data_IF_648444633753
#
_entry.id   IF_648444633753
#
_cell.length_a   1.000
_cell.length_b   1.000
_cell.length_c   1.000
_cell.angle_alpha   90.00
_cell.angle_beta   90.00
_cell.angle_gamma   90.00
#
_symmetry.space_group_name_H-M   'P 1'
#
loop_
_entity.id
_entity.type
_entity.pdbx_description
1 polymer ?
#
# COMPACT_ATOMS: atom_id res chain seq x y z
N UNK A 1 -13.03 -25.58 12.60
CA UNK A 1 -12.49 -25.07 13.76
C UNK A 1 -11.16 -23.94 12.77
N UNK A 2 -9.88 -24.74 12.92
CA UNK A 2 -8.56 -24.33 12.52
C UNK A 2 -8.65 -23.74 10.85
N UNK A 3 -9.65 -24.48 10.16
CA UNK A 3 -9.63 -24.51 8.54
C UNK A 3 -10.26 -22.97 8.34
N UNK A 4 -11.31 -22.95 9.27
CA UNK A 4 -12.42 -21.66 8.92
C UNK A 4 -11.42 -20.49 9.87
N UNK A 5 -11.17 -20.71 10.58
CA UNK A 5 -10.07 -19.47 11.17
C UNK A 5 -8.98 -18.80 10.32
N UNK A 6 -8.34 -19.75 9.44
CA UNK A 6 -7.43 -19.66 8.39
C UNK A 6 -8.46 -18.83 7.19
N UNK A 7 -9.16 -19.18 6.85
CA UNK A 7 -10.16 -18.50 5.76
C UNK A 7 -10.53 -17.21 6.06
N UNK A 8 -10.64 -16.94 8.09
CA UNK A 8 -11.48 -15.72 8.11
C UNK A 8 -10.08 -14.39 7.76
N UNK A 9 -8.46 -15.00 8.40
CA UNK A 9 -7.32 -14.49 8.43
C UNK A 9 -7.02 -13.79 6.94
N UNK A 10 -7.35 -14.91 5.95
CA UNK A 10 -6.68 -14.38 4.84
C UNK A 10 -8.25 -13.55 3.97
N UNK A 11 -9.34 -13.27 4.63
CA UNK A 11 -10.07 -12.19 4.41
C UNK A 11 -9.81 -11.19 4.77
N UNK A 12 -9.14 -11.03 5.87
CA UNK A 12 -9.01 -9.57 6.63
C UNK A 12 -7.36 -9.26 5.72
N UNK A 13 -6.16 -10.09 5.67
CA UNK A 13 -5.52 -9.72 5.15
C UNK A 13 -5.76 -9.07 3.41
N UNK A 14 -6.46 -9.66 2.65
CA UNK A 14 -6.96 -8.92 2.00
C UNK A 14 -8.15 -7.49 1.86
N UNK A 15 -8.56 -7.25 2.92
CA UNK A 15 -9.18 -6.56 3.23
C UNK A 15 -8.29 -5.07 3.42
N UNK A 16 -7.25 -5.67 4.73
CA UNK A 16 -6.28 -4.30 4.72
C UNK A 16 -5.81 -4.30 3.68
N UNK A 17 -5.19 -5.02 2.57
CA UNK A 17 -4.63 -4.82 1.33
C UNK A 17 -5.65 -3.43 0.20
N UNK A 18 -6.88 -4.02 0.67
CA UNK A 18 -7.86 -2.79 -0.25
C UNK A 18 -7.57 -1.53 0.04
N UNK A 19 -7.05 -1.91 2.01
CA UNK A 19 -7.43 -0.46 2.76
C UNK A 19 -6.23 0.08 2.52
N UNK A 20 -5.18 -0.35 2.32
CA UNK A 20 -4.08 0.04 1.95
C UNK A 20 -4.08 1.05 0.53
N UNK A 21 -4.45 0.31 -0.70
CA UNK A 21 -4.63 0.76 -1.74
C UNK A 21 -5.24 1.96 -1.69
N UNK A 22 -6.99 2.40 -1.10
CA UNK A 22 -7.55 3.53 -1.06
C UNK A 22 -7.07 4.57 -0.30
N UNK A 23 -6.05 4.41 0.84
CA UNK A 23 -4.95 5.64 1.55
C UNK A 23 -4.25 6.01 0.84
N UNK A 24 -3.43 5.09 -0.08
CA UNK A 24 -2.33 5.17 -1.00
C UNK A 24 -3.53 6.09 -2.07
N UNK A 25 -4.43 5.94 -2.75
CA UNK A 25 -5.16 6.62 -3.57
C UNK A 25 -5.00 8.07 -2.75
N UNK A 26 -5.71 8.07 -2.02
CA UNK A 26 -5.86 9.65 -1.58
C UNK A 26 -4.74 10.22 -1.34
N UNK A 27 -3.35 9.28 -0.71
CA UNK A 27 -2.06 10.32 -0.82
C UNK A 27 -1.35 11.02 -1.69
N UNK A 28 -1.77 9.92 -2.61
CA UNK A 28 -0.89 10.45 -4.30
C UNK A 28 -1.85 11.53 -4.44
N UNK A 29 -3.27 11.57 -4.75
CA UNK A 29 -3.99 12.34 -5.17
C UNK A 29 -3.69 14.38 -4.34
N UNK A 30 -3.23 14.14 -3.35
CA UNK A 30 -2.92 15.35 -2.14
C UNK A 30 -1.47 15.81 -2.86
N UNK A 31 -1.14 14.43 -3.12
CA UNK A 31 0.23 14.99 -3.35
C UNK A 31 0.53 15.57 -4.61
N UNK A 32 -0.34 14.88 -5.98
CA UNK A 32 -0.36 15.65 -7.06
C UNK A 32 -0.98 17.51 -7.03
N UNK A 33 -1.93 17.16 -6.78
CA UNK A 33 -3.15 18.45 -5.85
C UNK A 33 -2.02 19.43 -5.34
N UNK A 34 -1.14 19.32 -4.46
CA UNK A 34 -0.32 20.13 -3.56
C UNK A 34 0.81 20.64 -5.05
N UNK A 35 1.46 19.41 -5.21
CA UNK A 35 2.18 19.84 -6.40
C UNK A 35 2.08 20.45 -7.98
N UNK A 36 0.82 20.68 -8.42
CA UNK A 36 0.31 21.36 -9.57
C UNK A 36 0.33 23.09 -9.28
N UNK A 37 -0.57 23.64 -7.74
CA UNK A 37 -0.61 24.55 -7.07
C UNK A 37 0.26 25.16 -6.33
N UNK A 38 1.15 24.34 -5.94
CA UNK A 38 2.49 24.94 -5.30
C UNK A 38 3.44 25.40 -6.20
N UNK A 39 3.79 26.91 -5.84
CA UNK A 39 4.86 27.18 -6.68
C UNK A 39 5.89 27.37 -6.40
N UNK A 40 7.45 27.15 -6.80
CA UNK A 40 8.75 27.58 -6.44
C UNK A 40 9.65 27.80 -7.52
N UNK A 41 10.51 29.28 -7.69
CA UNK A 41 11.89 29.28 -9.11
C UNK A 41 10.73 29.30 -9.70
N UNK A 42 9.78 29.82 -9.41
CA UNK A 42 9.24 30.53 -11.19
C UNK A 42 7.81 29.49 -11.46
N UNK A 43 7.56 28.56 -11.09
CA UNK A 43 6.91 27.54 -11.69
C UNK A 43 6.01 26.62 -10.91
N UNK A 44 4.93 25.82 -11.06
CA UNK A 44 4.85 24.62 -10.09
C UNK A 44 5.76 23.97 -9.59
N UNK A 45 5.59 23.03 -8.82
CA UNK A 45 6.85 22.26 -7.90
C UNK A 45 6.51 20.87 -8.85
N UNK A 46 5.40 20.36 -9.24
CA UNK A 46 5.20 19.21 -10.33
C UNK A 46 5.90 19.19 -11.46
N UNK A 47 6.47 20.35 -11.97
CA UNK A 47 7.67 20.67 -13.14
C UNK A 47 8.89 20.78 -12.78
N UNK A 48 9.62 19.91 -11.86
CA UNK A 48 10.67 19.93 -11.42
C UNK A 48 10.63 18.02 -11.38
N UNK A 49 11.70 17.10 -12.37
CA UNK A 49 12.03 15.83 -12.05
C UNK A 49 11.67 15.20 -11.25
N UNK A 50 12.18 15.17 -10.03
CA UNK A 50 12.21 15.09 -9.10
C UNK A 50 11.16 14.20 -8.34
N UNK A 51 10.12 15.39 -8.47
CA UNK A 51 9.05 15.44 -7.91
C UNK A 51 7.89 14.49 -9.03
N UNK A 52 8.09 14.73 -10.02
CA UNK A 52 7.76 13.96 -11.24
C UNK A 52 8.03 12.23 -11.05
N UNK A 53 9.19 12.15 -10.47
CA UNK A 53 9.70 10.85 -10.35
C UNK A 53 8.64 10.23 -9.23
N UNK A 54 8.71 10.98 -8.43
CA UNK A 54 8.61 10.14 -6.93
C UNK A 54 7.05 9.77 -7.02
N UNK A 55 5.86 10.86 -7.70
CA UNK A 55 4.75 10.70 -8.10
C UNK A 55 4.70 9.44 -9.14
N UNK A 56 5.29 9.67 -10.17
CA UNK A 56 5.34 8.11 -11.37
C UNK A 56 5.67 7.01 -10.44
N UNK A 57 6.69 6.98 -9.29
CA UNK A 57 6.85 5.54 -8.28
C UNK A 57 5.53 5.28 -7.74
N UNK A 58 4.83 6.12 -6.94
CA UNK A 58 3.56 6.18 -6.07
C UNK A 58 2.78 5.67 -6.76
N UNK A 59 2.52 5.85 -8.40
CA UNK A 59 1.61 5.41 -9.67
C UNK A 59 2.06 4.26 -9.81
N UNK A 60 3.22 3.78 -9.94
CA UNK A 60 3.51 2.36 -10.64
C UNK A 60 3.08 1.46 -9.58
N UNK A 61 3.87 1.68 -8.27
CA UNK A 61 3.19 0.63 -7.18
C UNK A 61 2.08 0.84 -7.02
N UNK A 62 1.41 1.46 -6.59
CA UNK A 62 -0.39 1.41 -6.35
C UNK A 62 -1.19 0.72 -7.61
N UNK A 63 -0.64 0.88 -8.77
CA UNK A 63 -1.40 0.33 -10.25
C UNK A 63 -0.89 -1.16 -9.83
N UNK A 64 0.20 -1.66 -9.23
CA UNK A 64 0.67 -3.25 -8.77
C UNK A 64 -0.44 -3.76 -8.09
N UNK A 65 -0.44 -2.82 -6.70
CA UNK A 65 -1.16 -2.92 -5.87
C UNK A 65 -2.37 -3.53 -5.62
N UNK A 66 -2.71 -2.64 -6.56
CA UNK A 66 -4.64 -3.00 -6.89
C UNK A 66 -4.58 -3.78 -7.84
N UNK A 67 -4.10 -4.44 -8.64
CA UNK A 67 -3.99 -5.56 -9.83
C UNK A 67 -3.89 -6.60 -8.79
N UNK A 68 -2.91 -6.71 -8.14
CA UNK A 68 -2.83 -7.76 -6.98
C UNK A 68 -3.67 -8.22 -6.08
N UNK A 69 -4.53 -7.33 -5.40
CA UNK A 69 -5.66 -6.88 -4.75
C UNK A 69 -6.78 -7.68 -5.29
N UNK A 70 -7.33 -6.83 -6.16
CA UNK A 70 -8.32 -7.25 -7.40
C UNK A 70 -8.15 -9.04 -7.99
N UNK A 71 -6.98 -9.24 -8.47
CA UNK A 71 -6.56 -10.87 -8.77
C UNK A 71 -7.02 -11.74 -7.75
N UNK A 72 -6.29 -11.40 -6.60
CA UNK A 72 -6.57 -12.23 -5.38
C UNK A 72 -7.95 -12.23 -5.03
N UNK A 73 -8.47 -11.45 -4.92
CA UNK A 73 -10.18 -11.20 -4.98
C UNK A 73 -11.30 -11.90 -5.75
N UNK A 74 -10.59 -11.75 -7.07
CA UNK A 74 -11.53 -12.78 -8.08
C UNK A 74 -11.19 -14.54 -7.99
N UNK A 75 -9.83 -14.64 -7.73
CA UNK A 75 -9.20 -16.04 -6.87
C UNK A 75 -10.26 -16.59 -5.95
N UNK A 76 -10.68 -15.82 -4.75
CA UNK A 76 -11.20 -16.04 -3.64
C UNK A 76 -12.77 -15.84 -3.94
N UNK A 77 -13.61 -15.40 -4.93
CA UNK A 77 -15.19 -15.16 -5.28
C UNK A 77 -15.27 -16.71 -6.13
N UNK A 78 -13.70 -17.14 -7.36
CA UNK A 78 -14.08 -18.21 -7.81
C UNK A 78 -14.13 -19.87 -6.83
N UNK A 79 -14.03 -19.36 -5.29
CA UNK A 79 -13.34 -20.63 -4.46
C UNK A 79 -12.37 -20.94 -4.24
N UNK A 80 -11.03 -20.33 -4.83
CA UNK A 80 -9.63 -20.98 -4.75
C UNK A 80 -9.80 -20.73 -3.38
N UNK A 81 -8.16 -20.97 -2.90
CA UNK A 81 -7.14 -21.23 -1.74
C UNK A 81 -6.80 -20.09 -2.15
N UNK A 82 -6.55 -18.66 -1.20
CA UNK A 82 -6.10 -17.44 -1.54
C UNK A 82 -4.90 -17.02 -0.44
N UNK A 83 -4.66 -18.47 0.01
CA UNK A 83 -3.57 -17.84 1.81
C UNK A 83 -2.14 -17.33 0.95
N UNK A 84 -1.73 -17.35 -0.24
CA UNK A 84 -0.23 -17.31 -0.67
C UNK A 84 -0.77 -15.67 -0.97
N UNK A 85 -1.68 -15.58 -1.81
CA UNK A 85 -2.06 -14.55 -2.75
C UNK A 85 -2.34 -13.55 -1.63
N UNK A 86 -3.27 -13.50 -0.79
CA UNK A 86 -3.61 -12.41 0.26
C UNK A 86 -2.49 -12.37 1.26
N UNK A 87 -1.84 -13.16 1.74
CA UNK A 87 -0.52 -12.88 2.25
C UNK A 87 0.64 -11.62 1.02
N UNK A 88 0.72 -11.84 0.13
CA UNK A 88 1.50 -11.15 -0.61
C UNK A 88 0.74 -9.73 -0.79
N UNK A 89 -0.48 -9.66 -1.21
CA UNK A 89 -1.24 -8.62 -1.05
C UNK A 89 -1.44 -7.94 -0.01
N UNK A 90 -1.16 -7.86 1.30
CA UNK A 90 -1.22 -7.19 2.37
C UNK A 90 0.03 -7.14 2.70
N UNK A 91 1.21 -7.78 2.29
CA UNK A 91 2.42 -7.25 2.61
C UNK A 91 2.88 -6.47 1.57
N UNK A 92 2.36 -6.44 0.56
CA UNK A 92 3.29 -5.47 -0.98
C UNK A 92 2.29 -4.30 -0.29
N UNK A 93 1.12 -4.50 -0.36
CA UNK A 93 0.13 -2.59 0.19
C UNK A 93 0.38 -1.93 1.10
N UNK A 94 0.75 -2.91 2.04
CA UNK A 94 1.51 -2.16 3.39
C UNK A 94 2.47 -1.45 3.22
N UNK A 95 3.88 -2.52 2.48
CA UNK A 95 4.80 -1.31 2.42
C UNK A 95 5.06 -0.22 1.31
N UNK A 96 3.97 -0.51 0.35
CA UNK A 96 3.61 0.63 -0.91
C UNK A 96 3.06 2.04 -0.11
N UNK A 97 1.89 1.25 0.74
CA UNK A 97 1.36 2.86 1.04
C UNK A 97 2.06 3.58 2.39
N UNK A 98 2.78 3.00 2.92
CA UNK A 98 3.90 3.60 3.65
C UNK A 98 5.12 4.64 2.91
N UNK A 99 5.43 3.91 1.88
CA UNK A 99 6.17 4.28 0.62
C UNK A 99 5.84 5.42 0.24
N UNK A 100 4.08 5.49 -0.30
CA UNK A 100 3.58 6.69 -0.78
C UNK A 100 2.93 7.51 0.11
N UNK A 101 2.81 7.55 1.61
CA UNK A 101 2.87 8.35 2.46
C UNK A 101 4.13 9.46 2.87
N UNK A 102 5.48 8.45 3.05
CA UNK A 102 7.01 9.06 2.94
C UNK A 102 6.43 10.24 1.68
N UNK A 103 6.86 9.64 0.64
CA UNK A 103 6.67 10.61 -0.86
C UNK A 103 5.59 11.28 -0.56
N UNK A 104 4.52 11.36 -0.29
CA UNK A 104 3.61 12.59 -0.14
C UNK A 104 4.11 13.64 0.96
N UNK A 105 4.39 13.22 2.03
CA UNK A 105 5.14 14.47 2.75
C UNK A 105 6.11 14.85 2.10
N UNK A 106 7.12 14.20 1.48
CA UNK A 106 8.10 15.11 1.20
C UNK A 106 7.83 15.72 -0.16
N UNK A 107 6.90 15.41 -0.84
CA UNK A 107 6.71 16.29 -1.80
C UNK A 107 6.11 17.65 -1.37
N UNK A 108 5.42 17.56 -0.13
CA UNK A 108 4.30 18.60 0.12
C UNK A 108 5.77 19.66 1.19
N UNK A 109 6.80 19.11 1.57
CA UNK A 109 7.77 19.54 1.97
C UNK A 109 7.56 19.93 3.73
N UNK A 110 8.17 21.50 3.75
CA UNK A 110 7.65 21.25 5.83
C UNK A 110 6.07 21.39 5.85
N UNK A 111 4.96 21.95 4.54
CA UNK A 111 3.83 21.72 4.90
C UNK A 111 3.36 20.54 5.13
N UNK A 112 3.97 19.61 5.07
CA UNK A 112 3.49 18.42 4.78
C UNK A 112 3.87 17.46 6.27
N UNK A 113 4.58 18.57 6.92
CA UNK A 113 4.68 17.64 8.35
C UNK A 113 3.79 18.74 9.41
N UNK A 114 2.73 19.49 9.42
CA UNK A 114 2.50 20.11 9.91
C UNK A 114 0.65 19.72 10.37
N UNK A 115 0.45 19.56 11.15
CA UNK A 115 -0.88 18.97 11.89
C UNK A 115 -2.22 19.32 11.26
N UNK A 116 -2.62 20.40 10.35
CA UNK A 116 -2.98 20.68 9.75
C UNK A 116 -3.15 20.26 8.13
N UNK A 117 -2.42 19.06 8.13
CA UNK A 117 -1.84 18.91 6.62
C UNK A 117 -2.43 17.26 6.32
N UNK A 118 -3.38 16.83 5.69
CA UNK A 118 -3.83 15.49 5.89
C UNK A 118 -3.12 14.40 5.12
N UNK A 119 -1.98 14.55 5.10
CA UNK A 119 -0.83 14.05 4.60
C UNK A 119 0.34 13.77 5.62
N UNK A 120 0.53 14.23 7.05
CA UNK A 120 1.08 14.53 8.09
C UNK A 120 0.34 13.00 8.75
N UNK A 121 -1.01 13.22 8.89
CA UNK A 121 -2.09 12.28 9.44
C UNK A 121 -1.81 10.87 8.54
N UNK A 122 -1.81 10.50 7.74
CA UNK A 122 -1.99 9.61 7.00
C UNK A 122 -0.52 8.67 7.15
N UNK A 123 0.14 10.15 6.87
CA UNK A 123 2.02 9.38 7.82
C UNK A 123 2.18 8.20 8.68
N UNK A 124 1.42 8.73 9.67
CA UNK A 124 1.42 7.96 11.28
C UNK A 124 0.39 7.15 10.93
N UNK A 125 -1.22 7.30 10.69
CA UNK A 125 -2.21 6.23 10.82
C UNK A 125 -1.83 4.88 9.43
N UNK A 126 -0.82 5.00 8.53
CA UNK A 126 -0.58 3.95 7.52
C UNK A 126 0.33 3.22 8.27
N UNK A 127 1.38 3.71 9.10
CA UNK A 127 2.26 2.78 9.81
C UNK A 127 1.67 1.41 10.52
N UNK A 128 0.42 1.40 11.10
CA UNK A 128 -0.01 0.27 11.61
C UNK A 128 -0.34 -0.78 10.81
N UNK A 129 -0.52 -0.59 9.57
CA UNK A 129 -1.00 -1.44 8.99
C UNK A 129 0.22 -2.50 7.97
N UNK A 130 1.70 -2.05 8.26
CA UNK A 130 2.45 -3.30 8.18
C UNK A 130 2.96 -3.73 9.62
N UNK A 131 1.62 -4.05 10.81
CA UNK A 131 1.97 -4.35 12.15
C UNK A 131 0.50 -5.36 12.41
N UNK A 132 -0.15 -4.99 12.09
CA UNK A 132 -2.04 -5.65 12.74
C UNK A 132 -2.30 -6.47 11.74
N UNK A 133 -3.09 -7.72 11.83
CA UNK A 133 -3.48 -8.71 11.24
C UNK A 133 -2.21 -9.79 10.42
N UNK A 134 -1.04 -9.65 11.13
CA UNK A 134 0.34 -10.26 11.14
C UNK A 134 1.38 -9.34 10.43
N UNK A 135 2.13 -8.94 10.78
CA UNK A 135 2.91 -7.98 10.55
C UNK A 135 3.55 -8.28 9.23
N UNK A 136 4.46 -7.83 8.46
CA UNK A 136 4.92 -7.73 7.16
C UNK A 136 6.23 -8.95 7.14
N UNK A 137 6.66 -9.03 8.40
CA UNK A 137 7.78 -10.39 8.18
C UNK A 137 6.73 -11.52 8.86
N UNK A 138 5.54 -11.86 9.43
CA UNK A 138 4.86 -13.03 9.45
C UNK A 138 4.14 -13.08 7.88
N UNK A 139 3.71 -11.61 7.27
CA UNK A 139 3.41 -12.59 5.78
C UNK A 139 4.35 -13.21 4.87
N UNK A 140 5.59 -12.91 5.03
CA UNK A 140 7.04 -12.82 4.50
C UNK A 140 7.24 -15.09 4.91
N UNK A 141 6.75 -15.26 6.04
CA UNK A 141 7.07 -16.34 6.42
C UNK A 141 5.79 -17.36 6.07
N UNK A 142 4.49 -16.80 5.85
CA UNK A 142 3.52 -17.28 5.36
C UNK A 142 3.65 -17.28 3.45
N UNK A 143 4.15 -16.85 3.25
CA UNK A 143 4.76 -16.90 1.52
C UNK A 143 5.80 -17.88 1.28
N UNK A 144 6.62 -17.69 2.00
CA UNK A 144 7.94 -18.64 1.71
C UNK A 144 7.56 -20.25 2.19
N UNK A 145 6.67 -20.48 3.10
CA UNK A 145 6.30 -21.76 3.90
C UNK A 145 5.36 -22.33 2.69
N UNK A 146 4.38 -21.52 2.06
CA UNK A 146 3.96 -22.32 0.74
C UNK A 146 4.42 -22.42 -0.30
N UNK A 147 5.21 -21.46 -1.16
CA UNK A 147 6.08 -21.77 -2.15
C UNK A 147 6.89 -22.58 -1.64
N UNK A 148 7.23 -23.17 -0.19
CA UNK A 148 8.26 -24.76 -0.10
C UNK A 148 7.09 -25.79 -0.47
N UNK A 149 6.30 -25.47 0.28
CA UNK A 149 5.38 -26.71 -0.08
C UNK A 149 4.79 -26.87 -1.01
N UNK A 150 4.69 -25.92 -2.29
CA UNK A 150 4.46 -26.38 -3.53
C UNK A 150 5.48 -26.89 -4.21
N UNK A 151 6.25 -27.13 -3.74
CA UNK A 151 7.60 -27.29 -4.32
C UNK A 151 8.09 -29.07 -3.92
N UNK A 152 6.86 -28.88 -3.10
CA UNK A 152 7.27 -30.85 -2.89
C UNK A 152 7.87 -31.16 -1.44
N UNK A 153 7.63 -30.24 -0.81
CA UNK A 153 8.88 -30.09 0.38
C UNK A 153 8.09 -29.98 1.63
#
# INVERSE_FOLDING_TARGET
GFKTAMKVLDKARLNIAAVCVGAATRMLNEALTYAMDRKQFGQPVAEFQLVQAMLADCQAELYAAKSMTLDAARKRDEGGNITMEAACCKYFASEMCCRVADRAVQIHGGAGYMADSPVERFYRDVRLFRLFEGTSQIQQLVIARNMIKSAGH
#
